data_IF_031938849185
#
_entry.id   IF_031938849185
#
_cell.length_a   1.000
_cell.length_b   1.000
_cell.length_c   1.000
_cell.angle_alpha   90.00
_cell.angle_beta   90.00
_cell.angle_gamma   90.00
#
_symmetry.space_group_name_H-M   'P 1'
#
loop_
_entity.id
_entity.type
_entity.pdbx_description
1 polymer ?
#
# COMPACT_ATOMS: atom_id res chain seq x y z
N UNK A 1 17.86 17.25 9.42
CA UNK A 1 17.01 17.53 8.52
C UNK A 1 16.48 17.06 6.97
N UNK A 2 15.46 15.93 7.03
CA UNK A 2 15.05 15.29 5.76
C UNK A 2 14.73 16.30 5.37
N UNK A 3 14.82 16.59 3.61
CA UNK A 3 14.23 18.01 2.78
C UNK A 3 12.73 17.38 2.79
N UNK A 4 12.50 18.94 2.57
CA UNK A 4 10.48 18.93 2.68
C UNK A 4 9.72 18.04 1.53
N UNK A 5 10.67 17.77 0.84
CA UNK A 5 10.05 16.78 -0.15
C UNK A 5 9.69 14.74 -0.48
N UNK A 6 10.28 14.76 0.88
CA UNK A 6 9.91 13.18 1.14
C UNK A 6 8.60 12.71 0.74
N UNK A 7 7.78 13.22 0.44
CA UNK A 7 6.55 12.33 0.42
C UNK A 7 6.11 12.81 -1.18
N UNK A 8 6.95 13.34 -2.05
CA UNK A 8 6.55 13.41 -3.44
C UNK A 8 6.93 12.31 -3.86
N UNK A 9 6.16 12.13 -5.16
CA UNK A 9 6.41 10.86 -5.56
C UNK A 9 7.85 10.80 -6.87
N UNK A 10 8.64 9.91 -7.10
CA UNK A 10 9.61 9.58 -7.92
C UNK A 10 9.24 10.10 -9.27
N UNK A 11 10.05 10.96 -10.19
CA UNK A 11 10.12 12.00 -11.72
C UNK A 11 9.20 11.48 -12.37
N UNK A 12 9.66 9.92 -12.69
CA UNK A 12 9.07 9.32 -13.54
C UNK A 12 7.67 9.11 -13.52
N UNK A 13 6.95 9.30 -11.95
CA UNK A 13 5.72 8.67 -11.45
C UNK A 13 4.75 9.76 -11.64
N UNK A 14 5.42 11.22 -11.48
CA UNK A 14 4.98 12.42 -11.33
C UNK A 14 3.48 12.82 -12.14
N UNK A 15 3.60 11.99 -13.28
CA UNK A 15 2.18 12.74 -14.13
C UNK A 15 1.48 11.86 -13.83
N UNK A 16 1.85 10.52 -13.66
CA UNK A 16 0.65 8.86 -13.17
C UNK A 16 0.02 9.76 -11.82
N UNK A 17 1.11 10.23 -10.97
CA UNK A 17 0.35 10.54 -9.87
C UNK A 17 -0.76 11.43 -10.10
N UNK A 18 -0.42 12.50 -10.33
CA UNK A 18 -1.10 13.87 -10.82
C UNK A 18 -2.00 13.67 -11.65
N UNK A 19 -2.31 12.73 -12.36
CA UNK A 19 -3.55 12.50 -13.32
C UNK A 19 -4.78 11.56 -11.96
N UNK A 20 -4.27 10.52 -11.57
CA UNK A 20 -4.74 9.33 -10.98
C UNK A 20 -5.43 10.61 -10.05
N UNK A 21 -4.95 11.64 -9.01
CA UNK A 21 -5.08 12.24 -8.20
C UNK A 21 -6.19 13.05 -8.16
N UNK A 22 -6.95 13.52 -9.62
CA UNK A 22 -7.34 14.59 -10.06
C UNK A 22 -8.61 14.39 -9.68
N UNK A 23 -9.61 15.32 -8.86
CA UNK A 23 -10.68 15.12 -8.53
C UNK A 23 -11.80 15.31 -8.94
N UNK A 24 -11.96 15.23 -10.55
CA UNK A 24 -12.58 15.52 -11.84
C UNK A 24 -12.97 13.97 -12.26
N UNK A 25 -12.25 12.85 -11.95
CA UNK A 25 -12.34 11.85 -12.10
C UNK A 25 -13.67 11.11 -11.81
N UNK A 26 -14.31 10.47 -12.56
CA UNK A 26 -15.49 9.78 -11.90
C UNK A 26 -14.98 8.48 -11.30
N UNK A 27 -15.92 8.21 -9.94
CA UNK A 27 -15.95 7.69 -9.16
C UNK A 27 -15.87 5.68 -9.59
N UNK A 28 -16.25 5.28 -10.84
CA UNK A 28 -16.16 4.24 -11.28
C UNK A 28 -15.22 4.18 -12.37
N UNK A 29 -14.09 5.00 -12.77
CA UNK A 29 -13.12 5.59 -13.81
C UNK A 29 -12.39 3.76 -13.67
N UNK A 30 -12.25 3.16 -12.82
CA UNK A 30 -11.33 2.09 -12.49
C UNK A 30 -12.20 0.95 -12.11
N UNK A 31 -13.29 0.56 -12.07
CA UNK A 31 -14.47 -0.02 -11.94
C UNK A 31 -13.94 -1.56 -11.79
N UNK A 32 -13.43 -2.10 -13.25
CA UNK A 32 -13.25 -3.12 -13.91
C UNK A 32 -11.71 -3.49 -13.83
N UNK A 33 -11.04 -2.93 -12.85
CA UNK A 33 -9.29 -2.73 -12.38
C UNK A 33 -8.76 -3.76 -11.13
N UNK A 34 -8.74 -4.72 -11.48
CA UNK A 34 -7.54 -5.49 -9.90
C UNK A 34 -6.52 -4.81 -9.84
N UNK A 35 -6.35 -4.86 -8.76
CA UNK A 35 -4.73 -4.02 -8.43
C UNK A 35 -3.94 -4.43 -7.52
N UNK A 36 -2.68 -4.63 -6.87
CA UNK A 36 -2.27 -4.52 -5.41
C UNK A 36 -0.80 -3.66 -6.12
N UNK A 37 -0.41 -3.32 -4.85
CA UNK A 37 0.82 -2.32 -4.59
C UNK A 37 2.13 -2.59 -4.13
N UNK A 38 2.84 -2.90 -4.46
CA UNK A 38 4.36 -2.53 -3.60
C UNK A 38 5.01 -1.43 -3.40
N UNK A 39 4.94 -0.71 -2.37
CA UNK A 39 5.28 -0.15 -1.84
C UNK A 39 6.63 0.27 -0.92
N UNK A 40 7.70 0.64 -1.48
CA UNK A 40 9.31 1.25 -1.30
C UNK A 40 8.83 2.70 -0.05
N UNK A 41 9.76 2.56 1.20
CA UNK A 41 9.65 3.37 2.04
C UNK A 41 10.75 3.30 3.03
N UNK A 42 10.40 3.96 3.99
CA UNK A 42 12.16 4.39 5.34
C UNK A 42 10.92 4.36 6.39
N UNK A 43 11.12 4.03 7.37
CA UNK A 43 10.46 3.85 8.64
C UNK A 43 11.16 5.51 9.36
N UNK A 44 12.13 5.15 9.02
CA UNK A 44 13.35 6.50 9.48
C UNK A 44 12.31 8.39 9.12
N UNK A 45 11.70 7.49 8.45
CA UNK A 45 10.75 9.09 8.13
C UNK A 45 9.43 9.18 8.22
N UNK A 46 9.13 10.53 8.27
CA UNK A 46 7.70 10.51 8.98
C UNK A 46 6.30 10.30 8.17
N UNK A 47 6.73 9.28 6.67
CA UNK A 47 5.71 9.17 6.10
C UNK A 47 6.24 8.08 5.34
N UNK A 48 6.50 7.10 5.95
CA UNK A 48 6.53 5.18 5.73
C UNK A 48 5.15 4.95 4.56
N UNK A 49 6.01 4.42 3.45
CA UNK A 49 5.41 4.15 2.36
C UNK A 49 3.74 5.03 2.15
N UNK A 50 3.82 6.45 1.97
CA UNK A 50 3.12 7.23 2.10
C UNK A 50 2.37 7.41 0.34
N UNK A 51 3.39 7.10 -0.59
CA UNK A 51 3.11 6.93 -1.97
C UNK A 51 1.79 6.30 -2.33
N UNK A 52 2.53 4.63 -1.49
CA UNK A 52 1.77 3.61 -2.12
C UNK A 52 0.60 3.60 -1.46
N UNK A 53 0.38 4.08 -0.09
CA UNK A 53 -1.16 3.91 0.65
C UNK A 53 -2.10 5.02 -0.18
N UNK A 54 -1.38 6.11 -0.37
CA UNK A 54 -2.24 7.12 -1.06
C UNK A 54 -2.75 7.05 -2.61
N UNK A 55 -1.74 5.82 -3.32
CA UNK A 55 -2.81 5.60 -4.15
C UNK A 55 -3.88 4.09 -4.06
N UNK A 56 -3.43 3.41 -3.55
CA UNK A 56 -4.26 2.61 -2.95
C UNK A 56 -5.82 3.18 -2.45
N UNK A 57 -5.32 3.62 -1.51
CA UNK A 57 -6.63 4.68 -1.29
C UNK A 57 -7.44 5.43 -2.68
N UNK A 58 -6.58 6.21 -3.24
CA UNK A 58 -7.55 6.68 -4.45
C UNK A 58 -7.69 5.48 -5.43
N UNK A 59 -7.14 4.68 -5.62
CA UNK A 59 -7.70 3.60 -6.64
C UNK A 59 -8.94 2.78 -6.10
N UNK A 60 -9.37 2.58 -4.73
CA UNK A 60 -10.33 2.08 -4.09
C UNK A 60 -11.46 3.37 -4.48
N UNK A 61 -11.44 4.43 -4.02
CA UNK A 61 -11.80 5.25 -4.67
C UNK A 61 -12.41 6.11 -5.58
N UNK A 62 -11.55 4.98 -6.82
CA UNK A 62 -11.62 4.96 -8.51
C UNK A 62 -12.67 4.28 -8.83
N UNK A 63 -13.36 2.75 -7.83
CA UNK A 63 -13.94 1.66 -8.44
C UNK A 63 -12.97 0.55 -8.27
N UNK A 64 -11.42 0.42 -8.23
CA UNK A 64 -10.52 -0.71 -8.41
C UNK A 64 -10.92 -1.30 -7.34
N UNK A 65 -10.70 -2.60 -7.59
CA UNK A 65 -10.57 -3.79 -6.72
C UNK A 65 -9.23 -4.20 -5.94
N UNK A 66 -8.58 -3.77 -4.82
CA UNK A 66 -7.35 -4.78 -4.59
C UNK A 66 -7.55 -6.44 -4.26
N UNK A 67 -6.68 -7.02 -5.16
CA UNK A 67 -6.84 -8.63 -5.30
C UNK A 67 -5.97 -9.08 -4.14
N UNK A 68 -4.58 -8.56 -3.70
CA UNK A 68 -4.01 -8.27 -3.26
C UNK A 68 -3.10 -7.62 -1.56
N UNK A 69 -2.86 -7.72 -0.79
CA UNK A 69 -2.72 -6.47 0.11
C UNK A 69 -1.43 -5.78 0.06
N UNK A 70 -1.28 -4.33 0.00
CA UNK A 70 -0.23 -3.71 -0.03
C UNK A 70 0.85 -4.29 0.54
N UNK A 71 2.17 -4.35 0.26
CA UNK A 71 3.47 -4.64 1.00
C UNK A 71 4.05 -3.05 0.92
N UNK A 72 4.84 -2.93 2.07
CA UNK A 72 5.41 -1.93 2.36
C UNK A 72 6.87 -2.39 2.71
N UNK A 73 7.32 -2.10 1.71
CA UNK A 73 8.87 -2.69 2.24
C UNK A 73 9.90 -1.73 2.76
N UNK A 74 10.28 -1.66 3.71
CA UNK A 74 11.26 -0.73 4.83
C UNK A 74 12.66 -1.03 4.57
N UNK A 75 13.56 0.29 3.79
CA UNK A 75 14.71 0.23 3.60
C UNK A 75 15.78 0.39 5.17
N UNK A 76 14.96 0.61 6.52
CA UNK A 76 15.64 0.75 7.41
C UNK A 76 15.44 -0.58 7.98
N UNK A 77 14.65 -0.91 7.57
CA UNK A 77 14.90 -2.60 8.56
C UNK A 77 15.64 -3.63 7.49
N UNK A 78 14.96 -3.84 6.38
CA UNK A 78 15.69 -4.90 5.52
C UNK A 78 14.20 -4.99 4.30
N UNK A 79 14.86 -4.29 2.72
CA UNK A 79 13.73 -4.83 2.21
C UNK A 79 12.95 -5.89 1.86
N UNK A 80 14.04 -6.54 1.59
CA UNK A 80 13.37 -8.29 1.85
C UNK A 80 12.62 -8.72 2.73
N UNK A 81 12.70 -8.54 4.06
CA UNK A 81 11.62 -8.66 5.00
C UNK A 81 10.24 -8.77 4.85
N UNK A 82 9.77 -8.23 3.42
CA UNK A 82 9.08 -7.93 2.90
C UNK A 82 8.39 -8.17 1.72
N UNK A 83 9.78 -7.87 1.11
CA UNK A 83 9.40 -7.64 -0.70
C UNK A 83 9.22 -9.32 -0.91
N UNK A 84 9.94 -10.45 -0.52
CA UNK A 84 9.93 -11.61 -0.53
C UNK A 84 8.59 -12.49 0.08
N UNK A 85 8.17 -12.23 1.10
CA UNK A 85 6.64 -13.13 1.05
C UNK A 85 5.81 -12.42 0.46
N UNK A 86 5.87 -11.02 0.50
CA UNK A 86 4.78 -10.44 -0.85
C UNK A 86 4.90 -11.03 -2.28
N UNK A 87 6.43 -11.51 -2.40
CA UNK A 87 6.15 -11.86 -4.06
C UNK A 87 5.79 -13.42 -4.07
N UNK A 88 6.31 -13.97 -2.70
CA UNK A 88 5.96 -15.79 -2.83
C UNK A 88 4.45 -15.86 -3.12
N UNK A 89 3.67 -14.71 -2.32
CA UNK A 89 2.24 -14.92 -2.09
C UNK A 89 1.45 -14.61 -3.13
N UNK A 90 2.05 -13.49 -4.05
CA UNK A 90 1.53 -12.70 -5.61
C UNK A 90 1.37 -13.86 -6.30
N UNK A 91 1.64 -14.72 -6.64
CA UNK A 91 1.61 -15.57 -7.76
C UNK A 91 0.03 -16.60 -7.12
N UNK A 92 -0.04 -16.96 -6.35
CA UNK A 92 -1.11 -17.99 -6.00
C UNK A 92 -2.23 -16.99 -5.83
N UNK A 93 -2.18 -14.85 -4.94
CA UNK A 93 -3.49 -14.68 -4.97
C UNK A 93 -3.96 -14.18 -6.46
N UNK A 94 -2.70 -13.59 -7.73
CA UNK A 94 -3.05 -13.37 -9.06
C UNK A 94 -3.94 -14.48 -9.88
N UNK A 95 -3.72 -15.96 -9.43
CA UNK A 95 -4.21 -17.21 -10.04
C UNK A 95 -5.75 -17.17 -9.03
N UNK A 96 -5.73 -16.88 -7.91
CA UNK A 96 -7.44 -16.88 -7.23
C UNK A 96 -8.29 -15.68 -7.89
N UNK A 97 -7.31 -14.63 -8.25
CA UNK A 97 -7.93 -13.55 -9.05
C UNK A 97 -8.17 -13.34 -10.09
N UNK A 98 -7.59 -14.32 -10.87
CA UNK A 98 -8.27 -14.45 -12.32
C UNK A 98 -9.24 -15.44 -12.70
N UNK A 99 -8.96 -16.23 -11.81
CA UNK A 99 -10.03 -17.70 -11.87
C UNK A 99 -11.48 -17.09 -10.84
N UNK A 100 -11.27 -15.78 -10.18
CA UNK A 100 -12.86 -15.20 -9.60
C UNK A 100 -13.40 -14.67 -10.62
N UNK A 101 -12.95 -14.69 -12.14
CA UNK A 101 -13.41 -13.67 -13.28
C UNK A 101 -15.17 -14.55 -13.27
N UNK A 102 -15.07 -15.64 -13.00
CA UNK A 102 -16.70 -15.90 -12.89
C UNK A 102 -18.26 -16.12 -11.75
N UNK A 103 -17.14 -14.98 -11.05
CA UNK A 103 -18.33 -14.89 -10.10
C UNK A 103 -17.91 -13.32 -9.38
N UNK A 104 -17.99 -12.11 -9.70
CA UNK A 104 -17.80 -10.71 -9.25
C UNK A 104 -18.97 -10.52 -7.73
N UNK A 105 -18.58 -10.79 -6.59
CA UNK A 105 -19.12 -10.11 -5.19
C UNK A 105 -18.27 -9.23 -4.59
N UNK A 106 -18.43 -8.13 -4.18
CA UNK A 106 -18.32 -7.21 -3.55
C UNK A 106 -17.85 -7.58 -1.99
N UNK A 107 -16.80 -7.58 -1.67
CA UNK A 107 -16.57 -7.60 0.53
C UNK A 107 -15.11 -6.83 0.43
N UNK A 108 -14.93 -5.68 0.74
CA UNK A 108 -14.42 -4.69 1.92
C UNK A 108 -13.93 -5.36 3.24
N UNK A 109 -12.27 -6.17 3.33
CA UNK A 109 -11.11 -6.67 3.85
C UNK A 109 -10.70 -5.10 4.35
N UNK A 110 -11.32 -4.52 5.84
CA UNK A 110 -10.89 -4.02 6.27
C UNK A 110 -9.46 -4.46 7.15
N UNK A 111 -8.65 -3.65 7.00
CA UNK A 111 -7.43 -3.18 7.68
C UNK A 111 -7.34 -3.94 8.82
N UNK A 112 -6.40 -4.89 9.76
CA UNK A 112 -6.60 -5.00 10.69
C UNK A 112 -5.30 -3.86 11.28
N UNK A 113 -5.62 -3.55 12.76
CA UNK A 113 -4.90 -2.71 13.16
C UNK A 113 -3.68 -3.41 14.37
N UNK A 114 -2.66 -3.29 13.29
CA UNK A 114 -1.16 -4.01 13.89
C UNK A 114 -1.26 -2.75 15.63
N UNK A 115 -1.41 -3.54 16.57
CA UNK A 115 -1.41 -3.20 17.85
C UNK A 115 -0.03 -2.85 18.38
N UNK A 116 0.39 -1.64 18.31
CA UNK A 116 1.99 -1.08 18.98
C UNK A 116 2.40 -1.77 20.46
N UNK A 117 2.92 -2.77 20.24
CA UNK A 117 3.77 -3.12 21.23
C UNK A 117 4.39 -2.45 22.29
N UNK A 118 4.03 -1.71 23.12
CA UNK A 118 4.90 -0.82 24.45
C UNK A 118 6.01 -2.00 25.09
N UNK A 119 7.09 -1.77 25.20
CA UNK A 119 8.06 -1.87 25.83
C UNK A 119 7.90 -1.94 27.29
N UNK A 120 8.31 -2.56 28.51
CA UNK A 120 8.08 -2.16 29.95
C UNK A 120 9.09 -1.34 30.23
N UNK A 121 8.70 -0.02 31.12
CA UNK A 121 9.55 0.37 31.84
C UNK A 121 10.70 0.01 32.96
N UNK A 122 11.35 -0.06 33.22
CA UNK A 122 12.27 -0.51 34.40
C UNK A 122 12.33 0.75 35.33
N UNK A 123 11.62 1.00 35.94
CA UNK A 123 11.89 1.76 37.26
C UNK A 123 12.08 1.21 38.26
N UNK A 124 13.17 1.43 39.16
CA UNK A 124 14.08 0.35 40.42
C UNK A 124 14.82 0.73 41.27
N UNK A 125 14.10 1.99 41.80
CA UNK A 125 15.86 2.21 42.79
C UNK A 125 15.48 1.70 44.08
N UNK A 126 17.33 1.76 44.25
CA UNK A 126 17.89 1.67 45.47
C UNK A 126 18.85 1.48 46.13
#
# INVERSE_FOLDING_TARGET
>A
VPPPDSASPPQNCEKFTRFVKRRSHPADLLTDMRYTILALGDTNYDKFCYMGKLLDGRFSDLGATSFYPIGCADEGTGLEDVVDPWRDGLMPALELAMSSSGEAKAGAAKGDKVAKSEAPAVDGAA
#
